data_IF_051744459328
#
_entry.id   IF_051744459328
#
_cell.length_a   1.000
_cell.length_b   1.000
_cell.length_c   1.000
_cell.angle_alpha   90.00
_cell.angle_beta   90.00
_cell.angle_gamma   90.00
#
_symmetry.space_group_name_H-M   'P 1'
#
loop_
_entity.id
_entity.type
_entity.pdbx_description
1 polymer ?
#
# COMPACT_ATOMS: atom_id res chain seq x y z
N UNK A 1 4.56 14.31 -22.02
CA UNK A 1 4.24 12.56 -21.65
C UNK A 1 2.68 12.01 -21.30
N UNK A 2 2.81 11.26 -22.02
CA UNK A 2 1.37 10.53 -22.32
C UNK A 2 0.85 10.41 -20.83
N UNK A 3 1.74 9.29 -20.10
CA UNK A 3 1.51 9.46 -18.41
C UNK A 3 1.14 10.45 -17.45
N UNK A 4 1.58 11.79 -18.03
CA UNK A 4 0.84 12.52 -17.14
C UNK A 4 -1.14 13.16 -17.52
N UNK A 5 -0.74 13.34 -18.89
CA UNK A 5 -1.69 13.64 -19.74
C UNK A 5 -3.09 12.96 -19.03
N UNK A 6 -2.68 11.30 -19.11
CA UNK A 6 -4.03 10.33 -18.51
C UNK A 6 -3.89 9.95 -16.92
N UNK A 7 -3.12 10.60 -16.10
CA UNK A 7 -3.21 10.70 -14.66
C UNK A 7 -3.92 11.95 -14.96
N UNK A 8 -3.97 13.12 -15.19
CA UNK A 8 -4.81 14.72 -15.32
C UNK A 8 -6.08 14.07 -15.86
N UNK A 9 -6.31 13.49 -16.49
CA UNK A 9 -7.70 12.72 -17.19
C UNK A 9 -8.71 12.11 -15.90
N UNK A 10 -7.63 10.96 -15.41
CA UNK A 10 -8.10 10.24 -14.42
C UNK A 10 -8.53 11.30 -13.16
N UNK A 11 -7.54 12.28 -13.16
CA UNK A 11 -7.91 13.06 -11.69
C UNK A 11 -9.38 14.07 -11.84
N UNK A 12 -9.12 14.30 -12.84
CA UNK A 12 -10.72 15.45 -13.60
C UNK A 12 -11.84 14.44 -13.34
N UNK A 13 -12.34 13.29 -13.03
CA UNK A 13 -13.36 12.68 -12.66
C UNK A 13 -13.32 12.93 -11.27
N UNK A 14 -12.34 13.45 -10.35
CA UNK A 14 -12.89 13.68 -8.69
C UNK A 14 -12.19 12.23 -7.96
N UNK A 15 -12.97 12.05 -6.83
CA UNK A 15 -12.82 11.24 -5.75
C UNK A 15 -14.07 10.30 -6.43
N UNK A 16 -12.83 8.62 -6.94
CA UNK A 16 -13.16 7.78 -7.47
C UNK A 16 -13.48 6.56 -6.11
N UNK A 17 -14.46 6.54 -5.60
CA UNK A 17 -14.54 5.30 -4.34
C UNK A 17 -15.09 3.74 -5.23
N UNK A 18 -14.64 2.94 -4.17
CA UNK A 18 -14.42 1.53 -4.50
C UNK A 18 -16.20 1.88 -5.40
N UNK A 19 -16.71 0.73 -5.94
CA UNK A 19 -17.57 0.54 -6.75
C UNK A 19 -18.48 1.88 -7.04
N UNK A 20 -17.95 3.07 -7.33
CA UNK A 20 -18.70 4.16 -7.50
C UNK A 20 -18.78 4.59 -8.57
N UNK A 21 -19.80 5.34 -9.64
CA UNK A 21 -19.60 5.77 -11.17
C UNK A 21 -18.44 6.32 -11.30
N UNK A 22 -18.10 7.01 -9.97
CA UNK A 22 -16.95 7.84 -10.86
C UNK A 22 -15.62 7.01 -11.23
N UNK A 23 -15.33 5.66 -10.29
CA UNK A 23 -14.36 4.17 -10.31
C UNK A 23 -14.96 3.84 -11.64
N UNK A 24 -16.20 3.50 -11.79
CA UNK A 24 -16.51 2.77 -13.51
C UNK A 24 -16.03 3.95 -14.42
N UNK A 25 -16.41 5.46 -14.58
CA UNK A 25 -16.06 6.31 -15.47
C UNK A 25 -14.32 5.91 -15.90
N UNK A 26 -13.53 5.60 -14.62
CA UNK A 26 -12.37 5.59 -14.98
C UNK A 26 -11.89 4.37 -15.73
N UNK A 27 -12.70 3.11 -15.33
CA UNK A 27 -12.41 2.01 -15.67
C UNK A 27 -12.66 1.85 -17.29
N UNK A 28 -13.89 3.26 -17.90
CA UNK A 28 -14.44 2.82 -19.26
C UNK A 28 -13.13 3.82 -20.11
N UNK A 29 -12.55 4.76 -19.11
CA UNK A 29 -11.64 5.57 -19.94
C UNK A 29 -10.29 4.81 -20.12
N UNK A 30 -9.93 3.63 -18.87
CA UNK A 30 -8.69 3.01 -18.87
C UNK A 30 -9.02 1.69 -20.01
N UNK A 31 -10.23 1.22 -20.16
CA UNK A 31 -10.45 -0.03 -21.29
C UNK A 31 -10.61 1.08 -22.64
N UNK A 32 -10.81 1.85 -23.00
CA UNK A 32 -10.58 3.17 -24.04
C UNK A 32 -8.86 3.01 -24.67
N UNK A 33 -8.40 3.45 -23.86
CA UNK A 33 -6.50 3.50 -23.78
C UNK A 33 -6.37 1.86 -24.41
N UNK A 34 -6.70 0.62 -23.38
CA UNK A 34 -6.65 -0.36 -23.49
C UNK A 34 -6.83 -1.05 -25.20
N UNK A 35 -7.85 -0.44 -25.48
CA UNK A 35 -7.79 -0.66 -26.96
C UNK A 35 -7.11 0.03 -27.79
N UNK A 36 -6.78 1.25 -27.56
CA UNK A 36 -6.35 2.29 -28.39
C UNK A 36 -4.68 1.57 -28.69
N UNK A 37 -4.30 0.86 -27.40
CA UNK A 37 -2.73 0.06 -27.33
C UNK A 37 -3.38 -1.42 -27.97
N UNK A 38 -3.96 -1.56 -28.72
CA UNK A 38 -4.34 -2.78 -29.47
C UNK A 38 -4.74 -3.93 -28.02
N UNK A 39 -4.87 -4.11 -27.03
CA UNK A 39 -5.22 -5.41 -25.97
C UNK A 39 -6.24 -5.68 -26.24
N UNK A 40 -6.14 -6.82 -25.77
CA UNK A 40 -7.69 -7.62 -26.02
C UNK A 40 -8.29 -7.11 -24.29
N UNK A 41 -9.33 -6.37 -24.28
CA UNK A 41 -9.93 -6.14 -22.83
C UNK A 41 -10.83 -7.32 -22.74
N UNK A 42 -10.73 -7.69 -21.64
CA UNK A 42 -12.15 -8.39 -20.68
C UNK A 42 -12.43 -7.61 -19.45
N UNK A 43 -13.82 -7.54 -18.42
CA UNK A 43 -13.92 -7.35 -17.44
C UNK A 43 -14.28 -9.06 -16.77
N UNK A 44 -13.50 -8.79 -15.23
CA UNK A 44 -13.91 -10.42 -14.77
C UNK A 44 -15.31 -10.24 -14.18
N UNK A 45 -15.42 -11.27 -13.16
CA UNK A 45 -16.41 -11.40 -11.85
C UNK A 45 -16.36 -10.26 -11.17
N UNK A 46 -15.20 -10.30 -10.52
CA UNK A 46 -14.71 -8.90 -9.51
C UNK A 46 -14.89 -7.70 -10.19
N UNK A 47 -14.92 -7.33 -11.38
CA UNK A 47 -14.80 -6.22 -11.91
C UNK A 47 -13.95 -5.66 -12.03
N UNK A 48 -12.35 -6.53 -12.17
CA UNK A 48 -11.77 -6.33 -12.81
C UNK A 48 -11.48 -5.60 -14.44
N UNK A 49 -10.74 -4.41 -14.44
CA UNK A 49 -10.69 -4.24 -15.80
C UNK A 49 -8.73 -5.38 -16.65
N UNK A 50 -9.16 -6.73 -17.33
CA UNK A 50 -8.06 -7.15 -17.70
C UNK A 50 -7.96 -6.70 -19.41
N UNK A 51 -7.02 -5.87 -19.74
CA UNK A 51 -5.98 -5.62 -20.89
C UNK A 51 -5.04 -6.71 -21.47
N UNK A 52 -5.02 -7.70 -22.18
CA UNK A 52 -3.47 -8.79 -23.00
C UNK A 52 -3.26 -8.37 -24.17
N UNK A 53 -1.75 -9.13 -24.51
CA UNK A 53 -1.39 -8.89 -25.95
C UNK A 53 -1.67 -10.53 -25.79
N UNK A 54 -2.73 -11.43 -26.69
CA UNK A 54 -2.60 -12.90 -26.54
C UNK A 54 -1.99 -13.75 -27.18
N UNK A 55 -1.35 -14.70 -26.90
CA UNK A 55 0.03 -15.45 -27.06
C UNK A 55 0.98 -15.52 -26.13
N UNK A 56 1.92 -15.48 -26.38
CA UNK A 56 3.05 -15.71 -25.28
C UNK A 56 3.66 -17.08 -24.50
N UNK A 57 4.13 -17.46 -23.91
CA UNK A 57 5.45 -18.33 -23.40
C UNK A 57 4.64 -18.08 -22.08
N UNK A 58 4.64 -17.26 -21.30
CA UNK A 58 4.31 -16.79 -20.15
C UNK A 58 3.67 -15.66 -19.91
N UNK A 59 2.30 -15.34 -18.97
CA UNK A 59 1.94 -14.34 -19.11
C UNK A 59 2.03 -13.83 -17.39
N UNK A 60 2.41 -12.06 -18.23
CA UNK A 60 2.97 -11.44 -17.19
C UNK A 60 2.22 -10.15 -17.06
N UNK A 61 2.03 -10.18 -16.46
CA UNK A 61 0.77 -8.80 -15.93
C UNK A 61 1.47 -7.63 -15.00
N UNK A 62 1.38 -6.61 -15.29
CA UNK A 62 1.05 -5.31 -14.77
C UNK A 62 0.35 -4.15 -14.59
N UNK A 63 -0.17 -3.26 -13.45
CA UNK A 63 -1.22 -2.98 -13.03
C UNK A 63 -1.28 -2.64 -11.69
N UNK A 64 -2.11 -1.63 -11.34
CA UNK A 64 -2.45 -1.79 -9.87
C UNK A 64 -3.80 -1.11 -9.54
N UNK A 65 -4.63 -0.24 -8.90
CA UNK A 65 -5.84 0.21 -9.13
C UNK A 65 -6.37 1.59 -9.53
N UNK A 66 -7.47 1.93 -10.03
CA UNK A 66 -8.13 3.47 -10.16
C UNK A 66 -8.96 4.44 -8.85
N UNK A 67 -9.65 3.30 -7.70
CA UNK A 67 -10.18 3.91 -7.10
C UNK A 67 -9.45 4.67 -6.11
N UNK A 68 -9.78 5.41 -5.21
CA UNK A 68 -8.91 6.48 -4.38
C UNK A 68 -10.03 6.66 -3.21
N UNK A 69 -9.06 6.74 -1.72
CA UNK A 69 -9.64 7.54 -0.56
C UNK A 69 -10.61 9.22 -1.45
N UNK A 70 -11.31 9.81 -0.64
CA UNK A 70 -11.98 10.83 -0.86
C UNK A 70 -10.66 11.97 -0.65
N UNK A 71 -10.12 13.06 -1.32
CA UNK A 71 -9.60 14.34 -1.32
C UNK A 71 -8.16 13.39 -1.63
N UNK A 72 -7.63 12.42 -2.54
CA UNK A 72 -6.89 11.85 -2.93
C UNK A 72 -6.02 12.51 -3.55
N UNK A 73 -4.56 12.16 -4.10
CA UNK A 73 -3.59 12.66 -4.95
C UNK A 73 -4.13 12.09 -6.47
N UNK A 74 -3.18 12.36 -7.26
CA UNK A 74 -3.45 12.05 -8.58
C UNK A 74 -2.47 10.42 -8.92
N UNK A 75 -1.72 9.77 -8.00
CA UNK A 75 -0.78 8.65 -8.35
C UNK A 75 -1.00 7.90 -7.99
N UNK A 76 -1.53 7.77 -6.56
CA UNK A 76 -1.83 6.63 -5.42
C UNK A 76 -2.71 5.42 -6.68
N UNK A 77 -2.66 4.62 -6.98
CA UNK A 77 -2.88 3.15 -7.63
C UNK A 77 -2.52 3.19 -9.45
N UNK A 78 -3.47 5.07 -9.44
CA UNK A 78 -3.33 5.29 -11.30
C UNK A 78 -1.89 5.46 -11.79
N UNK A 79 -1.07 5.75 -10.85
CA UNK A 79 0.43 6.03 -11.66
C UNK A 79 0.72 4.42 -12.33
N UNK A 80 0.67 3.27 -11.45
CA UNK A 80 0.65 1.88 -11.70
C UNK A 80 0.28 1.19 -12.96
N UNK A 81 -1.35 1.78 -13.23
CA UNK A 81 -1.82 1.39 -14.54
C UNK A 81 -1.53 1.75 -15.60
N UNK A 82 -1.12 3.05 -15.68
CA UNK A 82 -1.18 4.14 -16.25
C UNK A 82 0.85 3.74 -17.12
N UNK A 83 1.55 3.37 -16.15
CA UNK A 83 3.00 3.36 -16.26
C UNK A 83 2.77 1.65 -17.30
N UNK A 84 2.39 0.71 -16.17
CA UNK A 84 2.09 -0.46 -16.93
C UNK A 84 1.21 -0.37 -18.12
N UNK A 85 0.48 0.30 -18.71
CA UNK A 85 0.01 0.41 -19.95
C UNK A 85 0.88 0.99 -20.67
N UNK A 86 1.68 2.06 -20.53
CA UNK A 86 3.07 2.70 -21.69
C UNK A 86 4.09 1.56 -21.84
N UNK A 87 4.33 0.71 -20.53
CA UNK A 87 5.53 -0.10 -20.65
C UNK A 87 5.03 -1.27 -21.65
N UNK A 88 3.82 -2.19 -21.50
CA UNK A 88 2.98 -3.64 -22.51
C UNK A 88 3.21 -2.35 -23.61
N UNK A 89 2.29 -1.01 -24.25
CA UNK A 89 2.37 -0.66 -25.46
C UNK A 89 4.13 -0.67 -25.95
N UNK A 90 4.28 -0.21 -25.09
CA UNK A 90 5.73 -0.09 -25.59
C UNK A 90 6.62 -1.57 -26.35
N UNK A 91 5.89 -2.41 -25.37
CA UNK A 91 6.88 -3.88 -25.68
C UNK A 91 6.51 -4.66 -26.76
N UNK A 92 4.96 -4.55 -26.60
CA UNK A 92 4.36 -5.43 -28.03
C UNK A 92 4.55 -6.89 -28.02
N UNK A 93 4.76 -7.18 -26.59
CA UNK A 93 5.16 -8.84 -26.35
C UNK A 93 4.13 -9.65 -25.66
N UNK A 94 3.36 -10.39 -27.14
CA UNK A 94 2.72 -11.41 -26.62
C UNK A 94 2.60 -12.24 -25.14
N UNK A 95 1.76 -12.20 -24.02
CA UNK A 95 1.68 -12.94 -22.62
C UNK A 95 2.26 -11.31 -21.40
N UNK A 96 2.11 -10.01 -22.25
CA UNK A 96 2.03 -8.95 -21.43
C UNK A 96 0.49 -8.58 -21.18
N UNK A 97 0.38 -8.02 -20.05
CA UNK A 97 -1.38 -7.69 -19.80
C UNK A 97 -1.04 -6.54 -19.17
N UNK A 98 -2.17 -6.12 -18.92
CA UNK A 98 -2.47 -4.82 -17.63
C UNK A 98 -3.56 -5.30 -17.05
N UNK A 99 -4.04 -5.03 -15.84
CA UNK A 99 -4.81 -5.33 -14.79
C UNK A 99 -5.00 -3.59 -13.99
N UNK A 100 -6.26 -3.50 -14.26
CA UNK A 100 -6.83 -2.70 -13.15
C UNK A 100 -7.59 -3.43 -12.45
N UNK A 101 -7.69 -3.09 -10.72
CA UNK A 101 -8.57 -3.48 -9.73
C UNK A 101 -9.30 -2.93 -9.35
N UNK A 102 -10.40 -3.80 -9.06
CA UNK A 102 -11.52 -2.63 -8.72
C UNK A 102 -11.43 -2.93 -6.63
N UNK A 103 -11.71 -1.35 -6.17
CA UNK A 103 -11.76 -1.45 -4.47
C UNK A 103 -10.58 -2.05 -3.74
N UNK A 104 -9.37 -1.11 -4.15
CA UNK A 104 -8.13 -1.47 -3.47
C UNK A 104 -8.55 -0.76 -1.98
N UNK A 105 -8.38 0.39 -1.97
CA UNK A 105 -8.52 1.15 -0.75
C UNK A 105 -9.17 0.62 0.31
N UNK A 106 -10.13 0.01 0.08
CA UNK A 106 -10.90 -0.55 1.30
C UNK A 106 -11.20 -1.91 1.45
N UNK A 107 -10.33 -2.62 1.01
CA UNK A 107 -9.86 -4.18 1.16
C UNK A 107 -9.37 -4.83 -0.28
N UNK A 108 -8.87 -4.35 -0.99
CA UNK A 108 -8.03 -4.85 -2.50
C UNK A 108 -9.53 -6.40 -3.18
N UNK A 109 -10.57 -5.78 -3.01
CA UNK A 109 -12.01 -6.25 -3.59
C UNK A 109 -11.54 -7.36 -4.92
N UNK A 110 -10.46 -6.49 -5.94
CA UNK A 110 -11.07 -7.20 -7.31
C UNK A 110 -9.73 -8.35 -7.19
N UNK A 111 -8.37 -7.87 -6.50
CA UNK A 111 -7.44 -8.73 -5.78
C UNK A 111 -7.97 -9.92 -5.59
N UNK A 112 -8.59 -9.80 -4.34
CA UNK A 112 -8.88 -11.39 -3.76
C UNK A 112 -10.02 -11.94 -4.70
N UNK A 113 -11.07 -11.15 -5.60
CA UNK A 113 -11.84 -11.82 -6.46
C UNK A 113 -10.96 -12.24 -7.97
N UNK A 114 -10.17 -12.32 -7.93
CA UNK A 114 -9.34 -12.43 -8.80
C UNK A 114 -9.45 -14.08 -9.64
N UNK A 115 -10.10 -14.44 -10.72
CA UNK A 115 -10.44 -15.83 -11.01
C UNK A 115 -8.88 -15.87 -11.80
N UNK A 116 -8.11 -15.61 -12.98
CA UNK A 116 -7.86 -16.16 -13.45
C UNK A 116 -6.30 -15.34 -13.38
N UNK A 117 -4.99 -16.45 -13.05
CA UNK A 117 -4.11 -15.84 -12.24
C UNK A 117 -2.54 -15.45 -13.04
N UNK A 118 -1.81 -14.59 -13.47
CA UNK A 118 -1.09 -14.17 -14.02
C UNK A 118 0.42 -15.64 -13.60
N UNK A 119 1.33 -15.95 -14.22
CA UNK A 119 2.60 -16.41 -13.99
C UNK A 119 3.51 -15.91 -13.02
N UNK A 120 3.57 -14.17 -13.67
CA UNK A 120 3.91 -13.32 -12.87
C UNK A 120 3.24 -11.91 -12.72
N UNK A 121 3.79 -10.88 -11.18
CA UNK A 121 2.84 -9.76 -11.47
C UNK A 121 3.80 -8.55 -10.81
N UNK A 122 3.74 -7.40 -11.53
CA UNK A 122 4.99 -6.30 -11.52
C UNK A 122 3.83 -4.99 -11.04
N UNK A 123 4.26 -4.63 -10.17
CA UNK A 123 3.07 -3.21 -9.20
C UNK A 123 3.61 -2.15 -9.25
N UNK A 124 3.88 -1.08 -10.01
CA UNK A 124 4.26 0.17 -9.70
C UNK A 124 3.53 0.92 -9.11
N UNK A 125 4.13 1.47 -8.38
CA UNK A 125 3.61 2.43 -7.11
C UNK A 125 4.23 3.58 -6.82
N UNK A 126 3.72 4.78 -6.20
CA UNK A 126 4.55 5.78 -5.26
C UNK A 126 5.03 4.88 -3.90
N UNK A 127 6.04 5.50 -3.77
CA UNK A 127 5.96 4.81 -2.10
C UNK A 127 5.39 5.14 -0.88
N UNK A 128 4.50 6.37 -1.10
CA UNK A 128 3.61 6.74 -0.35
C UNK A 128 4.19 7.10 1.25
N UNK A 129 5.89 7.02 1.22
CA UNK A 129 6.95 7.55 2.60
C UNK A 129 8.05 8.77 1.74
N UNK A 130 8.61 9.06 3.22
CA UNK A 130 9.67 9.68 2.69
C UNK A 130 11.26 8.96 2.83
N UNK A 131 10.96 7.68 2.44
CA UNK A 131 12.27 6.96 2.72
C UNK A 131 13.00 7.10 1.51
N UNK A 132 13.00 6.85 0.16
CA UNK A 132 12.96 7.21 -0.81
C UNK A 132 13.89 9.04 -1.35
N UNK A 133 12.94 9.70 -0.53
CA UNK A 133 13.21 11.02 -0.91
C UNK A 133 14.41 11.29 0.31
N UNK A 134 14.69 10.71 1.16
CA UNK A 134 15.69 11.14 2.14
C UNK A 134 16.70 10.43 1.57
N UNK A 135 16.72 9.20 1.10
CA UNK A 135 18.00 8.30 0.42
C UNK A 135 18.67 9.11 -0.81
N UNK A 136 17.75 9.89 -1.62
CA UNK A 136 17.95 10.72 -2.69
C UNK A 136 17.73 9.94 -3.31
N UNK A 137 17.35 8.52 -3.23
CA UNK A 137 16.72 7.56 -4.85
C UNK A 137 15.94 7.61 -5.39
N UNK A 138 15.73 7.49 -6.66
CA UNK A 138 14.39 8.04 -7.57
C UNK A 138 13.51 6.55 -7.39
N UNK A 139 14.04 5.32 -6.82
CA UNK A 139 13.47 4.21 -7.60
C UNK A 139 13.52 3.32 -6.22
N UNK A 140 12.64 2.36 -5.86
CA UNK A 140 12.83 1.85 -4.94
C UNK A 140 12.21 0.47 -4.85
N UNK A 141 13.33 -0.97 -5.07
CA UNK A 141 12.52 -2.29 -5.15
C UNK A 141 11.71 -3.05 -3.75
N UNK A 142 10.46 -3.13 -3.79
CA UNK A 142 9.90 -3.71 -3.02
C UNK A 142 10.15 -5.23 -2.04
N UNK A 143 10.45 -5.28 -0.54
CA UNK A 143 11.04 -6.58 -0.07
C UNK A 143 9.70 -7.12 0.02
N UNK A 144 8.74 -6.46 0.93
CA UNK A 144 7.44 -7.36 1.30
C UNK A 144 6.77 -6.31 1.73
N UNK A 145 5.11 -6.76 2.20
CA UNK A 145 3.75 -5.98 2.16
C UNK A 145 4.07 -6.21 3.98
N UNK A 146 4.23 -5.32 4.53
CA UNK A 146 4.44 -5.59 5.98
C UNK A 146 2.74 -6.15 6.30
N UNK A 147 3.37 -7.41 7.56
CA UNK A 147 2.24 -7.41 8.03
C UNK A 147 1.64 -6.85 9.34
N UNK A 148 0.35 -7.19 9.58
CA UNK A 148 -0.44 -6.42 10.76
C UNK A 148 -0.58 -6.88 11.66
N UNK A 149 -0.90 -6.71 12.87
CA UNK A 149 -1.74 -7.44 14.13
C UNK A 149 -2.69 -5.38 14.50
N UNK A 150 -3.81 -5.39 14.48
CA UNK A 150 -4.64 -4.32 14.74
C UNK A 150 -5.67 -5.01 16.21
N UNK A 151 -6.06 -3.82 17.32
CA UNK A 151 -7.03 -4.36 18.28
C UNK A 151 -7.32 -3.59 19.07
N UNK A 152 -7.43 -3.93 20.49
CA UNK A 152 -7.53 -2.71 21.31
C UNK A 152 -6.54 -2.44 22.53
N UNK A 153 -6.28 -1.80 23.37
CA UNK A 153 -5.62 -1.96 24.76
C UNK A 153 -6.78 -1.31 25.59
N UNK A 154 -6.79 -2.35 26.34
CA UNK A 154 -8.44 -1.57 27.79
C UNK A 154 -7.41 -1.35 29.08
N UNK A 155 -7.56 -0.13 29.84
CA UNK A 155 -7.21 0.28 31.28
C UNK A 155 -8.30 0.27 32.06
N UNK A 156 -8.55 -0.27 33.19
CA UNK A 156 -9.23 -0.45 34.33
C UNK A 156 -9.07 0.22 35.69
N UNK A 157 -9.25 1.27 35.95
CA UNK A 157 -9.06 1.89 37.04
C UNK A 157 -10.45 1.80 38.12
N UNK A 158 -10.28 3.19 39.10
CA UNK A 158 -11.39 3.10 39.90
C UNK A 158 -11.96 4.99 39.67
N UNK A 159 -12.83 5.16 39.12
CA UNK A 159 -13.34 6.60 38.85
C UNK A 159 -13.75 6.83 40.61
N UNK A 160 -13.45 8.42 40.53
CA UNK A 160 -13.07 9.28 41.60
C UNK A 160 -13.10 10.38 41.40
N UNK A 161 -13.65 11.45 42.74
CA UNK A 161 -13.56 12.65 42.30
C UNK A 161 -12.33 13.50 42.08
N UNK A 162 -12.19 14.64 41.19
CA UNK A 162 -10.47 14.61 40.65
C UNK A 162 -9.95 15.76 41.76
N UNK A 163 -10.99 16.74 42.53
CA UNK A 163 -10.38 17.53 43.57
C UNK A 163 -10.01 16.70 44.74
N UNK A 164 -10.90 15.99 44.92
CA UNK A 164 -11.06 15.22 46.67
C UNK A 164 -10.53 13.85 46.85
N UNK A 165 -10.16 12.58 46.00
CA UNK A 165 -9.44 11.73 46.05
C UNK A 165 -7.85 12.18 45.98
N UNK A 166 -7.07 11.73 46.70
CA UNK A 166 -5.54 12.25 47.20
C UNK A 166 -4.69 11.28 46.01
N UNK A 167 -3.57 12.25 45.85
CA UNK A 167 -2.95 11.29 44.49
C UNK A 167 -2.01 9.81 44.77
N UNK A 168 -1.63 9.70 45.86
CA UNK A 168 -1.04 8.71 46.66
C UNK A 168 -2.05 6.91 46.35
N UNK A 169 -3.48 7.17 46.24
CA UNK A 169 -4.59 6.50 46.55
C UNK A 169 -5.06 6.58 45.36
N UNK A 170 -4.71 6.90 44.02
CA UNK A 170 -5.21 6.58 42.55
C UNK A 170 -5.47 5.44 42.04
N UNK A 171 -6.05 5.26 41.04
CA UNK A 171 -5.97 4.07 40.54
C UNK A 171 -6.62 4.51 39.19
N UNK A 172 -5.81 5.47 38.22
CA UNK A 172 -6.20 6.38 37.09
C UNK A 172 -5.78 5.15 35.98
N UNK A 173 -6.88 5.40 35.13
CA UNK A 173 -6.87 4.51 34.23
C UNK A 173 -6.07 5.36 33.09
N UNK A 174 -6.31 6.84 32.93
CA UNK A 174 -5.74 7.02 32.11
C UNK A 174 -4.09 7.66 32.07
N UNK A 175 -3.49 7.42 33.20
CA UNK A 175 -2.50 7.50 33.14
C UNK A 175 -1.52 6.15 32.98
N UNK A 176 -2.36 4.93 33.37
CA UNK A 176 -1.95 3.54 32.91
C UNK A 176 -1.79 3.67 31.63
N UNK A 177 -2.86 4.26 31.00
CA UNK A 177 -3.41 3.68 29.25
C UNK A 177 -1.83 5.34 28.87
N UNK A 178 -1.56 6.14 29.24
CA UNK A 178 -0.64 6.80 29.12
C UNK A 178 0.82 6.56 28.80
N UNK A 179 1.37 5.93 30.08
CA UNK A 179 2.23 4.69 30.04
C UNK A 179 2.59 4.22 28.98
N UNK A 180 1.07 3.11 28.48
CA UNK A 180 1.15 2.40 27.48
C UNK A 180 1.65 2.97 26.19
N UNK A 181 0.93 4.60 26.10
CA UNK A 181 1.12 5.01 24.70
C UNK A 181 2.36 5.13 24.64
N UNK A 182 3.39 5.30 25.94
CA UNK A 182 4.81 5.47 25.75
C UNK A 182 5.71 4.26 24.90
N UNK A 183 5.17 3.06 25.84
CA UNK A 183 5.65 1.83 25.68
C UNK A 183 5.21 1.52 24.57
N UNK A 184 4.42 1.56 23.74
CA UNK A 184 4.21 0.61 22.35
C UNK A 184 5.02 1.51 21.19
N UNK A 185 5.26 3.17 21.58
CA UNK A 185 6.52 3.64 20.68
C UNK A 185 7.97 3.07 20.67
N UNK A 186 8.46 2.59 21.78
CA UNK A 186 9.72 2.22 22.28
C UNK A 186 9.53 1.12 21.77
N UNK A 187 8.67 0.23 22.19
CA UNK A 187 9.05 -1.46 21.94
C UNK A 187 8.88 -1.23 20.25
N UNK A 188 8.20 -0.63 19.20
CA UNK A 188 8.22 -0.52 18.22
C UNK A 188 9.64 0.28 17.51
N UNK A 189 9.98 1.50 18.20
CA UNK A 189 11.88 1.77 17.74
C UNK A 189 12.59 0.75 18.28
N UNK A 190 12.37 -0.19 18.99
CA UNK A 190 13.58 -1.49 19.31
C UNK A 190 13.15 -2.78 18.33
N UNK A 191 12.30 -2.68 17.56
CA UNK A 191 12.31 -3.88 16.06
C UNK A 191 12.43 -2.81 14.71
N UNK A 192 13.65 -3.77 14.32
CA UNK A 192 13.71 -2.76 13.68
C UNK A 192 13.18 -3.03 12.05
N UNK A 193 12.32 -2.03 11.57
CA UNK A 193 11.23 -1.83 10.41
C UNK A 193 9.93 -2.09 10.86
N UNK A 194 9.71 -2.26 12.07
CA UNK A 194 8.50 -2.20 12.98
C UNK A 194 7.73 -0.75 13.38
N UNK A 195 6.69 -0.62 13.40
CA UNK A 195 5.79 0.52 13.45
C UNK A 195 4.69 0.16 14.36
N UNK A 196 4.38 1.40 15.27
CA UNK A 196 3.17 0.74 16.34
C UNK A 196 2.24 2.24 16.32
N UNK A 197 1.21 2.74 16.24
CA UNK A 197 0.68 3.51 16.54
C UNK A 197 -0.77 3.19 16.97
N UNK A 198 -0.60 4.25 18.40
CA UNK A 198 -2.35 4.51 18.95
C UNK A 198 -2.92 5.79 18.55
N UNK A 199 -3.81 5.00 17.41
CA UNK A 199 -4.53 6.21 16.44
C UNK A 199 -6.24 6.63 17.35
N UNK A 200 -6.55 6.29 18.29
CA UNK A 200 -8.16 6.83 19.42
C UNK A 200 -7.93 6.12 20.66
N UNK A 201 -8.43 6.80 21.52
CA UNK A 201 -8.51 6.77 22.93
C UNK A 201 -9.69 6.98 23.17
N UNK A 202 -10.30 6.61 23.68
CA UNK A 202 -11.73 6.43 24.53
C UNK A 202 -11.33 6.34 26.25
N UNK A 203 -11.96 7.58 26.85
CA UNK A 203 -12.30 7.87 28.25
C UNK A 203 -12.97 8.08 28.97
N UNK A 204 -13.45 7.05 30.09
CA UNK A 204 -14.34 6.67 30.42
C UNK A 204 -14.77 7.10 31.75
N UNK A 205 -15.43 7.99 32.67
CA UNK A 205 -16.56 8.57 32.02
C UNK A 205 -16.26 10.11 31.00
N UNK A 206 -14.60 10.36 31.53
CA UNK A 206 -14.48 11.41 30.09
C UNK A 206 -14.97 12.68 30.83
N UNK A 207 -15.62 13.03 32.48
CA UNK A 207 -15.99 14.08 33.07
C UNK A 207 -14.43 14.86 33.64
N UNK A 208 -14.42 15.97 33.24
CA UNK A 208 -13.19 17.20 33.51
C UNK A 208 -12.27 17.18 35.30
N UNK A 209 -13.59 17.12 36.04
CA UNK A 209 -13.25 16.67 37.26
C UNK A 209 -13.96 15.11 38.00
N UNK A 210 -13.94 14.31 36.90
CA UNK A 210 -13.61 12.36 37.25
C UNK A 210 -12.74 12.23 36.82
N UNK A 211 -11.84 11.22 37.72
CA UNK A 211 -10.60 10.74 37.52
C UNK A 211 -10.90 9.41 36.48
N UNK A 212 -10.22 9.16 35.26
CA UNK A 212 -11.06 8.09 34.38
C UNK A 212 -10.92 6.58 35.66
N UNK A 213 -11.72 5.63 35.37
CA UNK A 213 -12.34 4.61 35.59
C UNK A 213 -11.71 3.44 34.58
N UNK A 214 -12.05 3.97 33.31
CA UNK A 214 -11.52 2.99 31.96
C UNK A 214 -11.38 4.23 31.08
N UNK A 215 -9.85 3.27 30.31
CA UNK A 215 -10.00 3.59 29.08
C UNK A 215 -9.25 2.73 27.91
N UNK A 216 -9.66 2.58 26.57
CA UNK A 216 -9.77 1.81 25.69
C UNK A 216 -9.03 2.33 24.83
N UNK A 217 -7.61 1.70 24.65
CA UNK A 217 -6.62 2.90 23.13
C UNK A 217 -7.02 1.33 22.02
N UNK A 218 -7.39 1.87 20.60
CA UNK A 218 -6.67 1.46 19.67
C UNK A 218 -5.10 1.13 19.43
N UNK A 219 -4.95 -0.05 18.79
CA UNK A 219 -3.56 -0.49 18.53
C UNK A 219 -3.14 -1.16 17.27
N UNK A 220 -2.59 -0.38 16.26
CA UNK A 220 -2.30 -0.73 15.05
C UNK A 220 -0.69 -1.12 15.12
N UNK A 221 -0.15 -2.41 15.38
CA UNK A 221 0.92 -2.78 14.90
C UNK A 221 1.31 -3.53 13.36
N UNK A 222 3.05 -2.92 12.93
CA UNK A 222 3.45 -3.60 11.86
C UNK A 222 4.82 -3.90 11.48
N UNK A 223 4.79 -4.56 11.08
CA UNK A 223 6.48 -5.39 11.14
C UNK A 223 6.53 -5.72 9.54
N UNK A 224 7.91 -5.72 9.13
CA UNK A 224 7.97 -6.80 7.70
C UNK A 224 8.01 -8.44 7.70
N UNK A 225 8.16 -8.82 8.72
CA UNK A 225 8.04 -9.85 8.90
C UNK A 225 6.94 -10.81 9.96
N UNK A 226 6.71 -11.96 9.93
CA UNK A 226 6.16 -12.46 10.94
C UNK A 226 6.51 -12.70 12.22
N UNK A 227 8.04 -13.43 12.52
CA UNK A 227 9.21 -12.97 13.65
C UNK A 227 8.68 -12.00 14.43
N UNK A 228 9.02 -10.44 13.53
CA UNK A 228 9.07 -9.17 14.12
C UNK A 228 7.49 -8.74 14.30
N UNK A 229 6.33 -9.06 14.11
CA UNK A 229 4.98 -8.52 13.98
C UNK A 229 4.55 -9.92 15.35
N UNK A 230 4.84 -10.61 15.43
CA UNK A 230 4.77 -11.76 16.74
C UNK A 230 5.69 -10.86 17.61
N UNK A 231 6.98 -10.79 17.81
CA UNK A 231 7.55 -9.99 18.88
C UNK A 231 6.95 -9.03 19.40
N UNK A 232 6.17 -7.67 18.02
CA UNK A 232 5.54 -6.67 18.12
C UNK A 232 4.10 -6.68 19.37
N UNK A 233 3.10 -8.32 18.91
CA UNK A 233 2.22 -8.16 18.95
C UNK A 233 1.98 -8.59 20.47
N UNK A 234 3.39 -9.62 20.74
CA UNK A 234 2.93 -10.09 22.66
C UNK A 234 3.59 -9.59 22.92
N UNK A 235 4.50 -8.04 23.30
CA UNK A 235 4.90 -6.87 23.60
C UNK A 235 3.82 -6.04 24.02
N UNK A 236 2.87 -5.77 23.13
CA UNK A 236 1.40 -4.70 23.35
C UNK A 236 0.37 -5.47 23.71
N UNK A 237 0.43 -6.57 23.80
CA UNK A 237 -0.86 -7.29 24.91
C UNK A 237 -2.04 -7.27 23.78
N UNK A 238 -1.61 -7.25 22.97
CA UNK A 238 -3.18 -6.97 22.03
C UNK A 238 -4.60 -7.76 22.30
N UNK A 239 -5.58 -7.20 22.23
CA UNK A 239 -6.75 -7.75 22.90
C UNK A 239 -7.96 -7.52 21.26
N UNK A 240 -8.26 -8.93 21.42
CA UNK A 240 -9.38 -9.23 20.29
C UNK A 240 -8.55 -8.62 18.66
N UNK A 241 -7.35 -8.89 18.41
CA UNK A 241 -6.33 -9.19 17.51
C UNK A 241 -7.57 -9.51 16.35
N UNK A 242 -7.28 -8.63 15.22
CA UNK A 242 -7.11 -8.80 13.89
C UNK A 242 -5.84 -8.60 13.09
N UNK A 243 -5.48 -10.20 12.55
CA UNK A 243 -3.93 -10.54 11.82
C UNK A 243 -3.85 -10.27 10.36
N UNK A 244 -3.17 -9.75 9.50
CA UNK A 244 -2.85 -10.17 8.72
C UNK A 244 -0.95 -10.36 8.61
N UNK A 245 -0.61 -11.42 7.76
CA UNK A 245 0.59 -11.84 7.31
C UNK A 245 1.04 -11.05 6.32
N UNK A 246 2.51 -10.70 6.56
CA UNK A 246 3.51 -9.97 5.90
C UNK A 246 3.87 -10.69 4.60
N UNK A 247 3.72 -10.16 3.61
CA UNK A 247 3.65 -10.86 1.68
C UNK A 247 4.82 -10.78 1.33
N UNK A 248 5.70 -11.50 1.00
CA UNK A 248 7.29 -11.47 0.66
C UNK A 248 6.89 -10.98 -0.74
N UNK A 249 7.66 -10.34 -1.34
CA UNK A 249 7.51 -9.89 -2.69
C UNK A 249 8.95 -10.93 -3.61
N UNK A 250 8.38 -11.71 -4.51
CA UNK A 250 8.98 -12.97 -5.47
C UNK A 250 10.54 -12.27 -5.73
N UNK A 251 11.80 -13.12 -5.25
CA UNK A 251 12.94 -13.21 -5.83
C UNK A 251 13.22 -12.73 -7.21
N UNK A 252 12.90 -13.33 -7.76
CA UNK A 252 12.69 -13.40 -9.16
C UNK A 252 12.65 -11.87 -9.66
N UNK A 253 11.76 -11.48 -9.47
CA UNK A 253 11.38 -10.29 -9.92
C UNK A 253 12.44 -8.95 -9.43
N UNK A 254 12.29 -9.55 -8.03
CA UNK A 254 13.21 -8.27 -7.18
C UNK A 254 14.25 -8.09 -7.68
N UNK A 255 14.85 -9.01 -7.89
CA UNK A 255 16.70 -9.47 -8.97
C UNK A 255 16.27 -8.98 -10.67
N UNK A 256 15.14 -8.98 -10.71
CA UNK A 256 14.80 -8.33 -12.77
C UNK A 256 14.94 -6.56 -12.31
N UNK A 257 14.31 -5.79 -11.13
CA UNK A 257 14.18 -4.75 -10.64
C UNK A 257 15.36 -4.40 -10.07
N UNK A 258 16.19 -5.43 -9.33
CA UNK A 258 17.42 -4.52 -8.91
C UNK A 258 18.36 -4.35 -10.27
N UNK A 259 18.37 -5.46 -11.27
CA UNK A 259 19.35 -5.27 -12.55
C UNK A 259 18.77 -3.86 -13.21
N UNK A 260 17.64 -3.74 -13.29
CA UNK A 260 17.43 -2.42 -14.14
C UNK A 260 17.55 -1.17 -13.56
N UNK A 261 17.56 -1.02 -12.40
CA UNK A 261 17.72 0.09 -11.52
C UNK A 261 19.39 0.11 -11.44
N UNK A 262 19.65 -0.98 -11.51
CA UNK A 262 21.44 -0.73 -11.71
C UNK A 262 21.83 -0.86 -13.03
N UNK A 263 21.19 -0.82 -14.17
CA UNK A 263 21.65 -0.50 -15.82
C UNK A 263 21.20 0.78 -15.89
N UNK A 264 20.19 1.49 -15.06
CA UNK A 264 20.02 2.66 -15.64
C UNK A 264 21.08 3.71 -14.46
N UNK A 265 21.53 2.97 -13.92
CA UNK A 265 22.48 4.04 -12.86
C UNK A 265 22.52 4.61 -11.34
N UNK A 266 20.94 3.55 -11.66
CA UNK A 266 20.78 4.54 -9.95
C UNK A 266 21.17 3.88 -8.58
N UNK A 267 20.90 4.94 -7.66
CA UNK A 267 20.87 4.14 -6.09
C UNK A 267 19.59 2.72 -5.67
N UNK A 268 20.46 1.87 -5.74
CA UNK A 268 19.68 1.12 -4.76
C UNK A 268 19.27 0.79 -3.94
N UNK A 269 18.05 1.29 -3.86
CA UNK A 269 17.23 0.98 -2.03
C UNK A 269 16.32 -0.51 -2.48
N UNK A 270 16.59 -0.83 -1.21
CA UNK A 270 15.33 -2.32 -0.61
C UNK A 270 14.44 -1.51 0.65
N UNK A 271 12.91 -1.62 -0.03
CA UNK A 271 12.31 -0.98 1.24
C UNK A 271 11.18 -2.10 1.23
N UNK A 272 10.45 -2.43 3.01
CA UNK A 272 9.20 -3.14 2.66
C UNK A 272 7.96 -1.92 2.43
N UNK A 273 6.84 -2.40 1.81
CA UNK A 273 5.50 -1.41 1.78
C UNK A 273 4.90 -1.27 3.30
N UNK A 274 4.63 -0.09 3.63
CA UNK A 274 3.88 -0.14 4.97
C UNK A 274 2.36 0.00 4.75
N UNK A 275 1.68 0.21 3.39
CA UNK A 275 0.59 -0.08 2.49
C UNK A 275 0.29 -1.65 2.32
N UNK A 276 -1.18 -1.62 2.13
CA UNK A 276 -2.05 -2.39 1.67
C UNK A 276 -1.48 -2.34 0.02
N UNK A 277 -1.57 -3.25 -0.60
CA UNK A 277 -1.48 -3.27 -2.33
C UNK A 277 -2.02 -4.72 -2.74
N UNK A 278 -2.65 -4.61 -3.51
CA UNK A 278 -2.62 -5.42 -4.50
C UNK A 278 -2.08 -6.92 -4.88
N UNK A 279 -0.85 -6.55 -5.28
CA UNK A 279 0.72 -7.00 -5.08
C UNK A 279 0.25 -8.35 -3.94
N UNK A 280 -0.01 -8.03 -2.58
CA UNK A 280 0.30 -8.51 -1.67
C UNK A 280 -0.53 -9.71 -1.49
N UNK A 281 -1.87 -9.28 -2.09
CA UNK A 281 -3.46 -10.15 -2.02
C UNK A 281 -2.62 -11.48 -3.23
N UNK A 282 -2.10 -10.98 -4.41
CA UNK A 282 -1.72 -12.27 -5.50
C UNK A 282 -0.62 -13.12 -4.42
N UNK A 283 0.42 -12.04 -4.41
CA UNK A 283 2.24 -12.81 -3.30
C UNK A 283 1.43 -13.64 -2.20
N UNK A 284 0.07 -13.73 -1.89
CA UNK A 284 -0.59 -14.47 -0.59
C UNK A 284 -1.38 -15.69 -1.26
N UNK A 285 -1.66 -15.44 -2.43
CA UNK A 285 -2.50 -16.58 -3.54
C UNK A 285 -1.60 -16.95 -4.39
N UNK A 286 -0.11 -17.02 -3.96
CA UNK A 286 0.78 -17.87 -4.65
C UNK A 286 1.58 -17.29 -5.75
N UNK A 287 0.93 -16.02 -5.93
CA UNK A 287 1.40 -15.65 -7.68
C UNK A 287 2.63 -14.75 -7.26
N UNK A 288 3.70 -14.94 -8.34
CA UNK A 288 5.14 -14.50 -7.86
C UNK A 288 4.86 -13.07 -8.18
N UNK A 289 4.83 -12.09 -7.43
CA UNK A 289 4.66 -10.61 -7.19
C UNK A 289 5.85 -9.83 -7.08
N UNK A 290 6.30 -8.64 -7.49
CA UNK A 290 7.12 -7.56 -7.07
C UNK A 290 6.88 -6.31 -7.46
N UNK A 291 7.33 -5.26 -6.20
CA UNK A 291 6.49 -3.93 -6.61
C UNK A 291 7.83 -3.22 -7.04
N UNK A 292 7.89 -2.06 -7.63
CA UNK A 292 8.52 -0.81 -7.99
C UNK A 292 7.99 -0.08 -7.36
N UNK A 293 8.90 1.34 -6.40
CA UNK A 293 8.16 2.13 -5.31
C UNK A 293 8.86 3.49 -6.57
N UNK A 294 8.18 4.55 -6.89
CA UNK A 294 8.85 6.15 -7.40
C UNK A 294 8.85 6.90 -5.99
N UNK A 295 9.65 7.34 -6.12
CA UNK A 295 9.72 8.58 -4.75
C UNK A 295 8.99 9.80 -5.34
N UNK A 296 8.18 9.14 -3.76
CA UNK A 296 6.96 10.50 -3.11
C UNK A 296 7.94 11.84 -3.01
N UNK A 297 7.73 12.90 -3.22
CA UNK A 297 8.01 14.28 -2.88
C UNK A 297 7.65 14.70 -1.88
N UNK A 298 7.37 16.21 -1.85
CA UNK A 298 6.63 16.75 -0.52
C UNK A 298 6.69 16.28 0.70
N UNK A 299 7.73 15.35 1.16
CA UNK A 299 8.11 14.93 2.20
C UNK A 299 7.38 13.49 2.56
N UNK A 300 6.78 12.45 1.04
CA UNK A 300 6.41 11.61 1.01
C UNK A 300 4.97 11.44 1.61
N UNK A 301 3.89 12.54 1.02
CA UNK A 301 2.72 12.67 1.48
C UNK A 301 2.12 11.86 0.33
N UNK A 302 0.67 11.10 0.93
CA UNK A 302 -0.14 10.46 0.04
C UNK A 302 -1.34 10.18 0.83
N UNK A 303 -2.18 9.97 0.21
CA UNK A 303 -3.93 10.27 0.50
C UNK A 303 -4.60 11.77 0.55
N UNK A 304 -3.86 12.44 -0.33
CA UNK A 304 -3.87 14.14 -0.16
C UNK A 304 -3.76 14.60 -1.44
N UNK A 305 -4.38 15.55 -1.54
CA UNK A 305 -4.41 16.20 -3.13
C UNK A 305 -2.78 16.90 -2.95
N UNK A 306 -1.94 17.24 -2.13
CA UNK A 306 -0.39 17.53 -2.24
C UNK A 306 0.53 16.64 -2.73
N UNK A 307 0.28 15.43 -2.54
CA UNK A 307 0.60 13.79 -3.54
C UNK A 307 1.63 14.43 -4.87
N UNK A 308 2.76 14.21 -4.71
CA UNK A 308 3.67 14.43 -5.67
C UNK A 308 4.72 13.69 -5.67
N UNK A 309 5.04 12.95 -7.59
CA UNK A 309 6.14 12.41 -8.08
C UNK A 309 6.55 13.28 -9.43
N UNK A 310 7.88 13.32 -9.38
CA UNK A 310 8.43 13.82 -10.34
C UNK A 310 8.35 13.49 -11.69
N UNK A 311 7.87 13.92 -13.09
CA UNK A 311 7.86 13.22 -14.15
C UNK A 311 9.31 12.69 -14.60
N UNK A 312 10.09 12.88 -14.14
CA UNK A 312 11.74 12.79 -14.16
C UNK A 312 11.77 11.07 -13.23
N UNK A 313 11.20 10.87 -11.94
CA UNK A 313 11.20 9.82 -11.17
C UNK A 313 10.24 8.81 -12.05
N UNK A 314 9.34 9.29 -12.45
CA UNK A 314 8.30 8.45 -13.08
C UNK A 314 8.74 7.89 -14.62
N UNK A 315 9.72 8.60 -15.13
CA UNK A 315 10.18 8.40 -16.72
C UNK A 315 10.81 6.89 -16.51
N UNK A 316 11.72 7.12 -15.15
CA UNK A 316 12.85 6.25 -14.68
C UNK A 316 12.37 4.92 -14.03
N UNK A 317 11.28 5.18 -13.77
CA UNK A 317 10.21 4.18 -13.27
C UNK A 317 9.78 3.27 -13.94
N UNK A 318 9.35 4.00 -15.18
CA UNK A 318 8.17 3.01 -16.48
C UNK A 318 9.37 2.34 -17.61
N UNK A 319 10.56 3.05 -17.15
CA UNK A 319 11.99 2.32 -18.37
C UNK A 319 12.70 1.35 -16.79
N UNK A 320 12.37 0.97 -15.97
CA UNK A 320 13.02 0.06 -15.19
C UNK A 320 11.61 -1.36 -15.19
N UNK A 321 10.14 -0.80 -14.92
CA UNK A 321 9.37 -1.65 -15.49
C UNK A 321 9.29 -1.96 -16.72
N UNK A 322 9.53 -1.22 -17.70
CA UNK A 322 9.64 -2.38 -18.82
C UNK A 322 10.73 -2.84 -19.00
N UNK A 323 12.27 -2.33 -18.89
CA UNK A 323 12.83 -4.28 -19.03
C UNK A 323 12.48 -5.12 -17.82
N UNK A 324 12.36 -4.94 -16.88
CA UNK A 324 11.20 -6.21 -15.86
C UNK A 324 10.62 -6.85 -16.73
N UNK A 325 9.52 -6.32 -17.29
CA UNK A 325 8.20 -6.76 -18.27
C UNK A 325 9.12 -7.62 -19.29
N UNK A 326 10.36 -7.47 -19.71
CA UNK A 326 10.40 -7.90 -21.13
C UNK A 326 11.37 -8.63 -20.28
N UNK A 327 12.22 -8.76 -19.29
CA UNK A 327 12.65 -10.15 -19.10
C UNK A 327 11.89 -11.25 -18.44
N UNK A 328 10.61 -10.90 -17.63
CA UNK A 328 9.81 -11.76 -17.32
C UNK A 328 9.10 -12.32 -18.08
N UNK A 329 8.80 -11.96 -19.97
CA UNK A 329 8.05 -12.70 -20.86
C UNK A 329 8.86 -13.29 -20.75
N UNK A 330 10.17 -13.73 -21.44
CA UNK A 330 11.24 -14.68 -22.28
C UNK A 330 11.40 -13.99 -23.21
#
# INVERSE_FOLDING_TARGET
MRILERLDELAALGDRIGYSPEEDAAHELAAGWFREAGLETEVDAAGNLIGRLPGGTREVWTGSHLDTVPGAGRFDGTLGVVAGLEAVERLGIPGLGVVVFRDEERGCAGSRGLAARPDAYVELHIEQGPTLLRADAPLGVVTAIVGYVRGRRTFSGTSGHAGTTPMDVRHDALVAAAEFVLHAREVARGIEGAVATIGQVTVEPGGTNVIPGRVVLSVDARAPDADRLDRLAAALEIEEPSRTEPSPMSEEIRAALRDEIEALGLPLLELPSGAGHDAGILATAGVPAGMLFVRSLNGGISHNPAELSSPEDIALAVDALTGTLRRLAG
#
